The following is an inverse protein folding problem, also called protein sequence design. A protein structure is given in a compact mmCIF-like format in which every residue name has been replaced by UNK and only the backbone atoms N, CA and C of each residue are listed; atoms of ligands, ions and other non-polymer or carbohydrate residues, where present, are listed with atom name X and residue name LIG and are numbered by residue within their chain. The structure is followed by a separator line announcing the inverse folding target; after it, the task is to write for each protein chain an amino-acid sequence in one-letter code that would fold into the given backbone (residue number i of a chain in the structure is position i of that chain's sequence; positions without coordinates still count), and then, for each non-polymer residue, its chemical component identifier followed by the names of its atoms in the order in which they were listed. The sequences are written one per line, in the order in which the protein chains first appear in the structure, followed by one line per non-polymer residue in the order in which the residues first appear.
data_IF_614216639898
#
_entry.id   IF_614216639898
#
_cell.length_a   1.000
_cell.length_b   1.000
_cell.length_c   1.000
_cell.angle_alpha   90.00
_cell.angle_beta   90.00
_cell.angle_gamma   90.00
#
_symmetry.space_group_name_H-M   'P 1'
#
loop_
_entity.id
_entity.type
_entity.pdbx_description
1 polymer ?
#
# COMPACT_ATOMS: atom_id res chain seq x y z
N UNK A 1 14.86 6.99 10.76
CA UNK A 1 15.79 6.24 10.90
C UNK A 1 17.04 6.28 11.02
N UNK A 2 17.59 5.34 9.07
CA UNK A 2 18.59 5.22 8.76
C UNK A 2 19.22 6.67 8.03
N UNK A 3 18.34 7.61 7.48
CA UNK A 3 19.29 9.02 7.20
C UNK A 3 19.67 9.58 8.35
N UNK A 4 19.27 9.16 9.66
CA UNK A 4 19.64 10.13 10.94
C UNK A 4 20.77 9.21 11.30
N UNK A 5 20.89 8.35 11.23
CA UNK A 5 22.17 7.16 11.31
C UNK A 5 22.95 7.56 10.19
N UNK A 6 22.92 7.69 8.72
CA UNK A 6 23.94 8.25 8.53
C UNK A 6 24.63 9.82 8.36
N UNK A 7 23.48 10.41 8.52
CA UNK A 7 24.15 12.61 8.70
C UNK A 7 24.89 12.23 10.17
N UNK A 8 24.36 11.46 11.00
CA UNK A 8 25.25 11.20 12.40
C UNK A 8 26.74 10.75 12.21
N UNK A 9 26.83 9.82 11.65
CA UNK A 9 28.13 9.20 11.27
C UNK A 9 29.14 9.78 10.59
N UNK A 10 28.52 10.54 9.57
CA UNK A 10 28.86 11.21 8.88
C UNK A 10 29.78 12.32 9.50
N UNK A 11 28.97 12.83 10.31
CA UNK A 11 29.62 14.00 11.38
C UNK A 11 30.86 13.89 12.67
N UNK A 12 31.35 12.19 12.76
CA UNK A 12 31.92 11.37 13.66
C UNK A 12 33.16 11.42 12.81
N UNK A 13 33.16 11.24 11.28
CA UNK A 13 34.38 11.82 10.27
C UNK A 13 34.79 12.25 9.98
N UNK A 14 34.33 13.84 10.66
CA UNK A 14 34.68 15.04 10.09
C UNK A 14 34.76 16.04 11.01
N UNK A 15 34.51 15.87 11.96
CA UNK A 15 34.91 16.82 13.41
C UNK A 15 35.85 16.30 14.52
N UNK A 16 36.67 16.83 14.45
CA UNK A 16 38.01 17.05 15.85
C UNK A 16 36.91 17.71 17.26
N UNK A 17 36.40 17.70 16.88
CA UNK A 17 35.64 19.05 18.45
C UNK A 17 34.18 18.67 18.37
N UNK A 18 33.51 17.64 17.78
CA UNK A 18 31.81 17.98 18.03
C UNK A 18 31.48 16.46 19.19
N UNK A 19 31.03 16.75 20.40
CA UNK A 19 30.00 16.14 20.88
C UNK A 19 29.87 14.75 20.69
N UNK A 20 30.45 13.88 20.76
CA UNK A 20 30.14 12.13 20.37
C UNK A 20 28.69 12.09 20.93
N UNK A 21 27.74 12.39 20.26
CA UNK A 21 26.57 12.19 20.77
C UNK A 21 26.22 10.16 20.34
N UNK A 22 25.62 9.74 21.28
CA UNK A 22 25.17 8.28 20.57
C UNK A 22 23.74 8.20 19.85
N UNK A 23 23.67 7.38 19.00
CA UNK A 23 22.27 7.50 18.26
C UNK A 23 21.07 7.80 19.34
N UNK A 24 21.32 6.67 20.38
CA UNK A 24 20.10 6.86 21.53
C UNK A 24 19.84 8.78 21.79
N UNK A 25 20.72 9.27 22.04
CA UNK A 25 20.66 10.79 21.89
C UNK A 25 19.95 11.57 20.98
N UNK A 26 20.58 10.94 19.85
CA UNK A 26 19.45 11.74 18.40
C UNK A 26 18.65 11.03 18.55
N UNK A 27 17.62 9.94 18.72
CA UNK A 27 16.90 9.13 18.35
C UNK A 27 15.82 9.96 19.59
N UNK A 28 16.20 10.24 20.77
CA UNK A 28 15.82 10.69 21.50
C UNK A 28 14.86 12.06 21.53
N UNK A 29 15.71 13.14 20.73
CA UNK A 29 15.64 15.04 20.58
C UNK A 29 15.01 14.50 19.62
N UNK A 30 14.94 13.69 18.36
CA UNK A 30 14.30 13.41 17.14
C UNK A 30 12.68 13.40 17.85
N UNK A 31 12.07 12.49 18.85
CA UNK A 31 11.41 12.01 19.15
C UNK A 31 10.62 13.26 19.87
N UNK A 32 11.33 14.03 20.68
CA UNK A 32 10.54 15.29 21.28
C UNK A 32 10.80 16.40 20.22
N UNK A 33 11.33 16.60 19.44
CA UNK A 33 10.54 17.74 18.54
C UNK A 33 9.46 16.69 17.86
N UNK A 34 9.48 15.42 17.00
CA UNK A 34 8.54 15.00 16.58
C UNK A 34 6.45 15.60 17.68
N UNK A 35 6.85 15.53 18.90
CA UNK A 35 5.47 15.57 19.85
C UNK A 35 5.50 16.90 20.13
N UNK A 36 6.31 17.70 20.30
CA UNK A 36 6.18 18.98 19.88
C UNK A 36 5.44 19.95 18.39
N UNK A 37 5.77 19.02 17.77
CA UNK A 37 5.11 19.48 16.04
C UNK A 37 3.49 18.62 16.33
N UNK A 38 2.64 18.20 17.32
CA UNK A 38 1.72 17.61 17.17
C UNK A 38 0.39 18.26 16.14
N UNK A 39 0.54 19.85 16.41
CA UNK A 39 -0.45 20.25 16.21
C UNK A 39 -0.39 20.75 14.12
N UNK A 40 0.46 20.28 13.85
CA UNK A 40 0.51 20.24 12.07
C UNK A 40 -0.11 18.93 11.26
N UNK A 41 -0.50 19.71 9.86
CA UNK A 41 -1.51 19.02 8.90
C UNK A 41 -0.15 17.56 8.70
N UNK A 42 0.76 17.52 8.89
CA UNK A 42 1.72 16.16 8.75
C UNK A 42 1.58 14.71 10.25
N UNK A 43 0.37 15.52 10.97
CA UNK A 43 0.14 14.73 12.16
C UNK A 43 0.46 12.74 12.19
N UNK A 44 -0.19 12.49 11.38
CA UNK A 44 -0.17 11.39 10.77
C UNK A 44 1.18 10.88 10.84
N UNK A 45 1.74 11.16 9.52
CA UNK A 45 3.40 10.64 9.66
C UNK A 45 4.54 10.44 10.79
N UNK A 46 4.33 12.41 11.53
CA UNK A 46 5.02 12.28 12.64
C UNK A 46 4.66 11.29 13.98
N UNK A 47 3.47 10.92 14.02
CA UNK A 47 2.76 10.00 14.90
C UNK A 47 3.39 9.12 14.67
N UNK A 48 3.26 8.16 13.70
CA UNK A 48 4.34 6.62 13.05
C UNK A 48 5.56 7.08 13.52
N UNK A 49 6.09 8.01 13.33
CA UNK A 49 7.54 8.59 13.40
C UNK A 49 8.17 8.28 14.75
N UNK A 50 7.20 8.79 15.74
CA UNK A 50 7.76 9.30 17.16
C UNK A 50 7.14 7.83 17.76
N UNK A 51 5.96 6.94 17.21
CA UNK A 51 5.73 5.41 17.66
C UNK A 51 7.03 4.77 17.34
N UNK A 52 7.56 4.62 16.14
CA UNK A 52 8.47 3.43 15.69
C UNK A 52 10.07 3.82 16.25
N UNK A 53 10.52 5.76 16.68
CA UNK A 53 11.60 5.95 17.47
C UNK A 53 11.85 5.36 19.12
N UNK A 54 9.73 5.36 19.64
CA UNK A 54 9.83 4.73 20.83
C UNK A 54 10.25 3.61 21.23
N UNK A 55 9.59 2.87 19.82
CA UNK A 55 9.81 1.34 20.04
C UNK A 55 11.39 0.66 19.89
N UNK A 56 12.17 1.45 19.10
CA UNK A 56 13.45 0.94 19.00
C UNK A 56 14.10 1.35 20.24
N UNK A 57 14.31 2.71 21.12
CA UNK A 57 14.62 2.94 22.69
C UNK A 57 14.64 2.13 23.04
N UNK A 58 13.04 2.24 23.50
CA UNK A 58 12.38 0.48 24.50
C UNK A 58 12.96 -0.71 24.30
N UNK A 59 13.77 -1.00 23.20
CA UNK A 59 13.84 -2.38 22.46
C UNK A 59 15.49 -2.19 22.99
N UNK A 60 16.22 -1.45 22.79
CA UNK A 60 17.21 -0.98 22.90
C UNK A 60 17.70 -0.78 24.09
N UNK A 61 17.20 -0.41 25.14
CA UNK A 61 17.35 -0.12 26.61
C UNK A 61 16.80 -1.86 27.20
N UNK A 62 16.23 -2.71 26.49
CA UNK A 62 15.74 -3.72 26.87
C UNK A 62 16.95 -4.91 26.73
N UNK A 63 17.99 -4.63 25.58
CA UNK A 63 18.75 -5.33 25.06
C UNK A 63 19.94 -4.59 25.97
N UNK A 64 20.27 -3.64 26.50
CA UNK A 64 21.53 -2.82 27.17
C UNK A 64 20.98 -3.69 28.78
N UNK A 65 19.91 -3.87 29.33
CA UNK A 65 19.56 -4.29 30.72
C UNK A 65 20.10 -6.10 30.77
N UNK A 66 20.13 -6.45 29.65
CA UNK A 66 20.14 -7.74 29.47
C UNK A 66 21.29 -8.39 29.56
N UNK A 67 22.12 -7.30 28.80
CA UNK A 67 23.60 -7.78 29.26
C UNK A 67 24.00 -7.40 30.50
N UNK A 68 23.94 -6.59 31.22
CA UNK A 68 24.00 -6.66 32.95
C UNK A 68 23.91 -7.68 33.52
N UNK A 69 22.95 -8.38 33.12
CA UNK A 69 22.62 -9.62 33.99
C UNK A 69 23.37 -11.00 33.99
N UNK A 70 24.01 -11.02 32.92
CA UNK A 70 25.13 -12.60 32.65
C UNK A 70 26.05 -12.07 33.30
N UNK A 71 26.70 -10.97 33.03
CA UNK A 71 28.53 -10.34 33.81
C UNK A 71 28.65 -10.60 34.79
N UNK A 72 27.68 -11.23 36.03
CA UNK A 72 27.82 -11.04 37.36
C UNK A 72 29.04 -11.95 37.85
N UNK A 73 29.45 -13.24 37.06
CA UNK A 73 30.30 -14.70 37.87
C UNK A 73 31.75 -14.54 37.81
N UNK A 74 32.51 -13.33 36.75
CA UNK A 74 33.66 -13.29 37.03
C UNK A 74 34.51 -12.30 37.42
N UNK A 75 33.79 -11.28 38.12
CA UNK A 75 34.49 -9.68 38.51
C UNK A 75 35.07 -10.18 40.38
N UNK A 76 34.90 -11.66 40.69
CA UNK A 76 35.67 -12.00 42.01
C UNK A 76 36.43 -12.20 41.81
N UNK A 77 37.75 -11.57 42.79
CA UNK A 77 39.39 -11.75 43.06
C UNK A 77 40.03 -12.06 41.74
N UNK A 78 40.67 -10.15 42.27
CA UNK A 78 42.00 -9.74 42.03
C UNK A 78 42.32 -8.46 42.40
N UNK A 79 42.61 -8.49 43.88
CA UNK A 79 43.37 -7.21 44.49
C UNK A 79 44.49 -7.10 44.43
N UNK A 80 44.99 -6.40 43.28
CA UNK A 80 46.22 -5.67 43.41
C UNK A 80 46.67 -4.83 42.50
N UNK A 81 47.07 -3.26 43.59
CA UNK A 81 47.74 -2.47 43.51
C UNK A 81 48.18 -1.96 41.76
N UNK A 82 47.56 -0.59 41.41
CA UNK A 82 48.59 0.52 41.07
C UNK A 82 47.38 1.74 41.08
N UNK A 83 47.54 2.94 42.02
CA UNK A 83 47.69 4.24 41.87
C UNK A 83 48.95 4.74 41.12
N UNK A 84 47.77 5.46 39.67
CA UNK A 84 48.96 5.98 38.83
C UNK A 84 48.02 7.00 38.34
N UNK A 85 48.05 8.18 38.22
CA UNK A 85 47.94 9.31 37.54
C UNK A 85 48.11 8.78 35.86
N UNK A 86 46.98 8.86 35.47
CA UNK A 86 47.02 9.30 33.67
C UNK A 86 45.86 9.45 33.40
N UNK A 87 45.45 11.02 33.09
CA UNK A 87 44.25 11.68 32.23
C UNK A 87 43.90 11.43 31.27
N UNK A 88 44.63 10.36 30.23
CA UNK A 88 44.30 9.59 28.65
C UNK A 88 43.49 8.74 28.76
N UNK A 89 43.42 8.21 30.06
CA UNK A 89 42.72 6.58 29.72
C UNK A 89 41.23 6.38 29.71
N UNK A 90 40.38 7.12 29.79
CA UNK A 90 39.19 7.95 29.59
C UNK A 90 38.52 8.00 28.37
N UNK A 91 39.14 8.44 27.51
CA UNK A 91 38.77 8.56 26.37
C UNK A 91 38.49 7.03 25.39
N UNK A 92 39.21 6.32 25.74
CA UNK A 92 39.56 5.06 24.74
C UNK A 92 38.30 4.31 25.49
N UNK A 93 37.47 4.41 26.77
CA UNK A 93 36.69 3.29 27.65
C UNK A 93 35.57 4.21 27.22
N UNK A 94 35.19 5.45 27.01
CA UNK A 94 34.20 6.71 26.53
C UNK A 94 33.73 5.84 25.44
N UNK A 95 34.82 6.05 24.11
CA UNK A 95 34.10 5.57 22.96
C UNK A 95 34.10 4.04 22.52
N UNK A 96 34.66 3.22 23.52
CA UNK A 96 34.07 1.95 23.24
C UNK A 96 32.41 1.66 24.05
N UNK A 97 32.19 1.76 25.04
CA UNK A 97 30.46 1.92 25.53
C UNK A 97 30.18 2.72 24.42
N UNK A 98 30.12 3.97 24.08
CA UNK A 98 29.21 4.41 23.14
C UNK A 98 28.91 3.67 21.72
N UNK A 99 30.21 3.21 21.16
CA UNK A 99 30.06 1.92 20.18
C UNK A 99 29.02 1.05 20.77
N UNK A 100 29.27 0.36 22.08
CA UNK A 100 28.40 -0.59 22.42
C UNK A 100 26.91 -0.15 22.13
N UNK A 101 26.70 0.69 22.62
CA UNK A 101 25.01 1.69 23.09
C UNK A 101 24.68 1.99 21.77
N UNK A 102 25.62 2.08 20.53
CA UNK A 102 24.82 2.00 19.20
C UNK A 102 24.80 0.91 18.63
N UNK A 103 25.22 -0.26 19.02
CA UNK A 103 25.29 -1.25 18.59
C UNK A 103 23.57 -2.01 18.98
N UNK A 104 23.39 -1.72 20.39
CA UNK A 104 21.97 -2.65 20.51
C UNK A 104 21.20 -0.69 19.98
N UNK A 105 21.38 -0.13 19.58
CA UNK A 105 20.09 1.02 18.91
C UNK A 105 20.12 0.39 17.48
N UNK A 106 21.25 -0.45 16.39
CA UNK A 106 21.11 -1.06 15.35
C UNK A 106 20.72 -2.64 15.28
N UNK A 107 20.51 -3.24 16.27
CA UNK A 107 20.22 -4.61 16.96
C UNK A 107 18.28 -4.33 16.69
N UNK A 108 18.18 -3.17 17.86
CA UNK A 108 16.64 -2.81 17.64
C UNK A 108 16.19 -2.57 16.36
N UNK A 109 16.80 -1.48 15.60
CA UNK A 109 16.08 -1.04 14.47
C UNK A 109 15.79 -2.60 13.28
N UNK A 110 17.26 -3.07 13.20
CA UNK A 110 16.94 -4.12 12.45
C UNK A 110 15.80 -5.50 12.89
N UNK A 111 15.62 -5.62 14.04
CA UNK A 111 14.66 -6.26 14.58
C UNK A 111 13.31 -5.91 14.08
N UNK A 112 13.25 -4.61 14.26
CA UNK A 112 11.61 -4.04 14.02
C UNK A 112 11.80 -4.20 12.71
N UNK A 113 12.64 -3.92 11.86
CA UNK A 113 12.91 -4.37 10.61
C UNK A 113 12.31 -5.75 9.88
N UNK A 114 12.80 -6.26 10.41
CA UNK A 114 12.26 -7.88 10.64
C UNK A 114 10.63 -8.21 10.73
N UNK A 115 10.63 -7.77 12.20
CA UNK A 115 9.13 -7.56 12.31
C UNK A 115 8.12 -7.45 11.66
N UNK A 116 8.12 -5.91 10.85
CA UNK A 116 7.67 -5.34 10.31
C UNK A 116 7.35 -6.30 8.40
N UNK A 117 8.37 -6.88 8.34
CA UNK A 117 8.21 -7.90 7.30
C UNK A 117 7.76 -9.01 7.05
N UNK A 118 7.71 -9.30 8.39
CA UNK A 118 6.79 -10.57 8.51
C UNK A 118 5.56 -10.28 8.51
N UNK A 119 4.65 -8.92 9.76
CA UNK A 119 3.54 -8.77 9.42
C UNK A 119 3.29 -8.30 8.23
N UNK A 120 3.89 -7.62 7.27
CA UNK A 120 3.40 -7.31 5.75
C UNK A 120 3.35 -8.46 4.75
N UNK A 121 4.22 -9.29 4.94
CA UNK A 121 4.22 -10.85 4.19
C UNK A 121 2.88 -11.22 4.79
N UNK A 122 2.36 -11.53 5.81
CA UNK A 122 0.79 -11.91 5.99
C UNK A 122 -0.09 -11.23 5.89
N UNK A 123 -0.13 -9.77 5.73
CA UNK A 123 -1.27 -8.97 4.97
C UNK A 123 -1.21 -9.64 3.53
N UNK A 124 0.24 -9.74 2.55
CA UNK A 124 0.33 -9.85 1.24
C UNK A 124 -0.83 -11.44 0.90
N UNK A 125 -0.11 -12.35 1.76
CA UNK A 125 -0.78 -13.31 1.96
C UNK A 125 -1.88 -13.53 1.64
N UNK A 126 -2.86 -12.74 2.88
CA UNK A 126 -4.39 -12.08 2.85
C UNK A 126 -4.67 -11.81 1.53
N UNK A 127 -4.32 -11.04 1.33
CA UNK A 127 -4.80 -10.37 0.01
C UNK A 127 -4.59 -11.17 -1.19
N UNK A 128 -3.58 -11.72 -1.52
CA UNK A 128 -3.55 -12.82 -2.24
C UNK A 128 -4.63 -13.70 -2.73
N UNK A 129 -5.01 -14.24 -1.10
CA UNK A 129 -6.14 -15.47 -1.14
C UNK A 129 -7.51 -14.41 -1.76
N UNK A 130 -7.36 -13.68 -1.40
CA UNK A 130 -8.69 -12.73 -1.41
C UNK A 130 -8.72 -12.69 -2.98
N UNK A 131 -7.91 -12.05 -3.22
CA UNK A 131 -7.74 -11.54 -5.37
C UNK A 131 -8.43 -13.11 -5.85
N UNK A 132 -7.51 -14.13 -5.30
CA UNK A 132 -7.86 -15.27 -6.24
C UNK A 132 -9.04 -15.63 -5.75
N UNK A 133 -9.87 -15.17 -4.60
CA UNK A 133 -11.16 -16.00 -4.15
C UNK A 133 -12.08 -14.82 -5.30
N UNK A 134 -11.71 -13.68 -5.49
CA UNK A 134 -12.55 -12.57 -6.69
C UNK A 134 -12.43 -12.91 -7.75
N UNK A 135 -11.42 -13.50 -8.35
CA UNK A 135 -11.38 -13.94 -9.55
C UNK A 135 -12.52 -15.36 -10.02
N UNK A 136 -12.11 -15.92 -8.65
CA UNK A 136 -13.04 -17.49 -8.54
C UNK A 136 -14.57 -17.29 -8.64
N UNK A 137 -14.83 -16.32 -8.31
CA UNK A 137 -16.36 -15.52 -8.11
C UNK A 137 -17.31 -14.81 -9.65
N UNK A 138 -15.93 -14.06 -9.91
CA UNK A 138 -16.11 -13.61 -11.21
C UNK A 138 -16.60 -14.58 -12.62
N UNK A 139 -15.87 -15.36 -12.16
CA UNK A 139 -16.17 -16.77 -13.23
C UNK A 139 -16.91 -17.14 -13.36
N UNK A 140 -17.53 -17.30 -11.69
CA UNK A 140 -19.13 -18.19 -11.48
C UNK A 140 -20.37 -17.37 -12.12
N UNK A 141 -19.84 -15.95 -11.62
CA UNK A 141 -20.92 -15.20 -12.34
C UNK A 141 -21.03 -15.01 -13.59
N UNK A 142 -20.12 -14.77 -14.49
CA UNK A 142 -20.53 -14.96 -15.99
C UNK A 142 -21.11 -16.01 -16.10
N UNK A 143 -21.00 -17.18 -16.27
CA UNK A 143 -21.34 -18.30 -16.29
C UNK A 143 -22.94 -18.68 -16.14
N UNK A 144 -23.58 -17.52 -14.96
CA UNK A 144 -24.69 -17.39 -14.01
C UNK A 144 -25.77 -16.45 -14.86
N UNK A 145 -24.59 -15.65 -14.97
CA UNK A 145 -25.73 -14.20 -15.53
C UNK A 145 -25.90 -14.12 -16.95
N UNK A 146 -25.08 -15.06 -17.58
CA UNK A 146 -25.43 -15.52 -19.32
C UNK A 146 -26.48 -16.73 -19.25
N UNK A 147 -26.53 -17.47 -18.80
CA UNK A 147 -27.44 -18.30 -18.30
C UNK A 147 -28.92 -17.89 -18.03
N UNK A 148 -29.23 -17.14 -16.52
CA UNK A 148 -29.86 -15.81 -16.06
C UNK A 148 -30.64 -14.91 -17.57
N UNK A 149 -29.34 -14.53 -18.04
CA UNK A 149 -29.80 -12.88 -19.53
C UNK A 149 -30.55 -14.06 -20.29
N UNK A 150 -30.44 -15.36 -20.72
CA UNK A 150 -30.67 -16.26 -22.05
C UNK A 150 -32.15 -16.55 -21.71
N UNK A 151 -32.46 -16.88 -19.99
CA UNK A 151 -33.73 -17.36 -19.69
C UNK A 151 -34.98 -16.35 -19.20
N UNK A 152 -34.12 -15.22 -19.45
CA UNK A 152 -35.68 -13.58 -19.88
C UNK A 152 -35.67 -13.61 -21.03
N UNK A 153 -34.31 -13.08 -21.44
CA UNK A 153 -34.62 -12.63 -23.15
C UNK A 153 -35.13 -13.46 -24.19
N UNK A 154 -35.00 -14.55 -23.87
CA UNK A 154 -35.55 -15.66 -25.28
C UNK A 154 -37.19 -15.78 -25.21
N UNK A 155 -37.93 -15.71 -23.65
CA UNK A 155 -39.13 -15.86 -23.82
C UNK A 155 -39.65 -14.49 -24.05
N UNK A 156 -39.42 -13.04 -23.77
CA UNK A 156 -39.63 -11.89 -24.10
C UNK A 156 -39.75 -11.59 -25.53
N UNK A 157 -38.31 -11.71 -26.24
CA UNK A 157 -37.87 -12.20 -27.04
C UNK A 157 -39.02 -12.68 -28.38
N UNK A 158 -39.39 -13.62 -28.07
CA UNK A 158 -40.37 -15.04 -28.60
C UNK A 158 -42.00 -14.35 -28.21
N UNK A 159 -42.47 -13.57 -27.82
CA UNK A 159 -43.77 -13.20 -27.57
C UNK A 159 -43.93 -12.08 -27.73
N UNK A 160 -42.99 -10.92 -27.73
CA UNK A 160 -42.66 -9.94 -29.10
C UNK A 160 -42.53 -10.56 -30.56
N UNK A 161 -41.83 -11.56 -30.68
CA UNK A 161 -41.97 -11.87 -32.42
C UNK A 161 -43.32 -12.73 -32.86
N UNK A 162 -43.61 -13.28 -31.94
CA UNK A 162 -44.64 -14.00 -32.23
C UNK A 162 -46.12 -13.20 -32.25
N UNK A 163 -46.58 -12.06 -31.59
CA UNK A 163 -47.28 -11.18 -31.19
C UNK A 163 -47.29 -10.11 -32.82
N UNK A 164 -46.18 -10.13 -33.22
CA UNK A 164 -45.98 -9.55 -34.99
C UNK A 164 -46.24 -10.23 -35.74
N UNK A 165 -45.88 -11.74 -35.78
CA UNK A 165 -46.29 -12.27 -36.50
C UNK A 165 -48.38 -13.32 -36.56
N UNK A 166 -48.50 -12.84 -35.96
CA UNK A 166 -49.85 -13.09 -35.60
C UNK A 166 -51.03 -12.29 -36.13
N UNK A 167 -50.45 -10.98 -36.47
CA UNK A 167 -51.11 -10.23 -36.98
C UNK A 167 -50.93 -10.42 -38.55
N UNK A 168 -51.90 -10.22 -39.52
CA UNK A 168 -51.52 -10.09 -41.23
C UNK A 168 -50.82 -8.98 -41.36
N UNK A 169 -49.96 -8.16 -41.91
CA UNK A 169 -49.80 -7.25 -42.07
C UNK A 169 -51.28 -6.63 -42.87
N UNK A 170 -51.90 -5.39 -41.96
CA UNK A 170 -52.83 -4.74 -42.51
C UNK A 170 -52.66 -4.34 -44.20
N UNK A 171 -52.86 -4.52 -44.87
CA UNK A 171 -52.47 -3.99 -46.27
C UNK A 171 -53.34 -2.80 -46.19
N UNK A 172 -52.52 -1.65 -46.71
CA UNK A 172 -53.16 -0.48 -46.58
C UNK A 172 -54.26 -0.31 -47.25
N UNK A 173 -55.50 -0.01 -46.82
CA UNK A 173 -56.85 -0.06 -47.39
C UNK A 173 -56.63 1.01 -48.60
N UNK A 174 -56.73 0.00 -50.28
CA UNK A 174 -57.05 0.50 -50.93
C UNK A 174 -58.17 1.61 -50.98
N UNK A 175 -56.91 2.86 -51.06
CA UNK A 175 -58.32 4.12 -51.13
C UNK A 175 -58.97 4.12 -52.04
N UNK A 176 -59.95 4.51 -52.13
CA UNK A 176 -61.04 4.22 -53.50
C UNK A 176 -60.67 5.23 -54.56
N UNK A 177 -59.88 6.64 -54.07
CA UNK A 177 -59.07 7.05 -54.89
C UNK A 177 -58.53 6.92 -56.08
N UNK A 178 -57.45 6.03 -56.17
CA UNK A 178 -56.46 5.47 -56.97
C UNK A 178 -57.31 4.54 -58.19
N UNK A 179 -57.82 3.96 -57.65
CA UNK A 179 -58.49 3.68 -59.09
C UNK A 179 -59.64 4.40 -60.10
N UNK A 180 -59.71 5.63 -59.56
CA UNK A 180 -60.61 6.73 -60.30
C UNK A 180 -59.07 7.24 -61.72
N UNK A 181 -58.26 7.37 -60.80
CA UNK A 181 -57.08 7.84 -61.85
C UNK A 181 -56.70 6.72 -62.94
N UNK A 182 -56.74 5.57 -62.38
CA UNK A 182 -56.28 4.97 -63.98
C UNK A 182 -57.13 4.86 -64.83
N UNK A 183 -58.73 4.86 -64.70
CA UNK A 183 -59.85 4.24 -65.54
C UNK A 183 -60.03 5.77 -66.41
N UNK A 184 -59.41 6.79 -65.88
CA UNK A 184 -59.90 8.19 -67.03
C UNK A 184 -58.80 8.51 -67.63
N UNK A 185 -57.30 7.97 -67.60
CA UNK A 185 -56.25 8.32 -68.57
C UNK A 185 -56.52 7.39 -70.09
N UNK A 186 -57.25 7.99 -70.33
CA UNK A 186 -57.75 7.31 -72.12
C UNK A 186 -56.95 7.71 -73.13
N UNK A 187 -56.73 7.15 -74.33
CA UNK A 187 -55.52 7.02 -75.22
C UNK A 187 -55.33 8.35 -75.79
N UNK A 188 -54.32 9.36 -75.57
CA UNK A 188 -53.53 10.08 -76.67
C UNK A 188 -53.31 9.29 -77.62
N UNK A 189 -54.10 9.69 -78.83
CA UNK A 189 -53.31 9.15 -80.37
C UNK A 189 -52.22 9.60 -80.38
N UNK A 190 -51.22 8.80 -81.09
CA UNK A 190 -50.12 9.13 -82.41
C UNK A 190 -50.25 10.30 -82.90
N UNK A 191 -48.74 10.50 -82.79
CA UNK A 191 -47.99 10.76 -83.92
C UNK A 191 -46.78 10.55 -84.34
N UNK A 192 -47.14 10.13 -85.64
CA UNK A 192 -46.00 9.87 -86.59
C UNK A 192 -45.30 10.98 -86.85
N UNK A 193 -43.54 10.55 -87.13
CA UNK A 193 -42.88 10.79 -88.39
C UNK A 193 -41.31 10.68 -87.55
N UNK A 194 -40.85 9.68 -87.60
CA UNK A 194 -40.06 10.11 -89.06
C UNK A 194 -38.44 11.46 -89.25
N UNK A 195 -37.58 10.73 -88.54
CA UNK A 195 -36.40 11.26 -89.13
C UNK A 195 -34.97 9.93 -87.90
#
# INVERSE_FOLDING_TARGET
MEYLRLEEGKKRDTATEFDHRSYESVLRKRREELLESENDVMFLSSRFESDAISNVLKEAEALNVNQFSYEDTYAGVTSQLCDLESSEDEDWRTKDYLHQVDTYVEVAIQRQKEQLSIELSKIDARMMRNVNGMQQLELKLESVSAHDYRLIMLPLMNSYLKEDSSHPPLLPARHPFLGFILQNLGPTQKDKKNC
#
